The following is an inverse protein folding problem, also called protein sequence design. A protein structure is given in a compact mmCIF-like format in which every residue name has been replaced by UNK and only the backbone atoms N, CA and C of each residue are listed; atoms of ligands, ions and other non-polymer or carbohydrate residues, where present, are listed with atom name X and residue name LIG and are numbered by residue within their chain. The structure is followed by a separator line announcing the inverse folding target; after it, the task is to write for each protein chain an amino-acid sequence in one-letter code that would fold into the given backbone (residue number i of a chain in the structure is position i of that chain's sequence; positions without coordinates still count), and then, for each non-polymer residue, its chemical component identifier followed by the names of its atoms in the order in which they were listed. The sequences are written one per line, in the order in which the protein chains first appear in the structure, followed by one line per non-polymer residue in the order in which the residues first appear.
data_IF_237285238272
#
_entry.id   IF_237285238272
#
_cell.length_a   1.000
_cell.length_b   1.000
_cell.length_c   1.000
_cell.angle_alpha   90.00
_cell.angle_beta   90.00
_cell.angle_gamma   90.00
#
_symmetry.space_group_name_H-M   'P 1'
#
loop_
_entity.id
_entity.type
_entity.pdbx_description
1 polymer ?
#
# COMPACT_ATOMS: atom_id res chain seq x y z
N UNK A 1 -14.38 -2.07 48.08
CA UNK A 1 -14.53 -2.94 46.94
C UNK A 1 -15.33 -3.25 46.25
N UNK A 2 -16.88 -3.40 46.60
CA UNK A 2 -17.73 -3.53 45.50
C UNK A 2 -18.06 -2.63 44.66
N UNK A 3 -18.59 -1.08 45.01
CA UNK A 3 -18.30 -0.19 44.21
C UNK A 3 -17.31 -0.03 43.67
N UNK A 4 -16.08 -0.29 43.63
CA UNK A 4 -15.19 -0.19 42.86
C UNK A 4 -15.09 -1.57 41.49
N UNK A 5 -15.26 -2.66 41.98
CA UNK A 5 -15.06 -3.52 40.70
C UNK A 5 -16.67 -3.31 40.23
N UNK A 6 -17.99 -2.46 40.62
CA UNK A 6 -18.90 -2.29 39.89
C UNK A 6 -17.92 -1.22 39.03
N UNK A 7 -17.47 -0.08 39.50
CA UNK A 7 -17.42 0.89 38.98
C UNK A 7 -16.73 0.62 37.49
N UNK A 8 -15.49 -0.32 37.87
CA UNK A 8 -14.35 -0.80 36.89
C UNK A 8 -15.57 -2.13 36.23
N UNK A 9 -16.23 -2.51 36.01
CA UNK A 9 -17.30 -3.50 34.99
C UNK A 9 -18.12 -2.14 34.28
N UNK A 10 -18.56 -1.07 35.13
CA UNK A 10 -19.06 -0.20 34.07
C UNK A 10 -18.35 0.69 33.15
N UNK A 11 -17.40 0.87 33.33
CA UNK A 11 -16.54 1.48 32.46
C UNK A 11 -15.91 0.40 31.02
N UNK A 12 -16.07 -0.83 31.47
CA UNK A 12 -15.70 -2.08 30.58
C UNK A 12 -17.05 -1.91 29.64
N UNK A 13 -18.09 -2.14 30.35
CA UNK A 13 -19.16 -1.97 29.06
C UNK A 13 -19.85 -0.46 28.22
N UNK A 14 -19.46 0.27 29.55
CA UNK A 14 -19.24 1.92 28.23
C UNK A 14 -18.55 1.73 27.03
N UNK A 15 -17.07 1.39 27.25
CA UNK A 15 -15.78 1.20 26.67
C UNK A 15 -16.73 0.44 25.40
N UNK A 16 -17.04 -1.07 25.95
CA UNK A 16 -17.71 -1.61 24.61
C UNK A 16 -18.86 -1.00 24.04
N UNK A 17 -20.30 -0.25 24.48
CA UNK A 17 -20.60 0.45 24.19
C UNK A 17 -20.30 0.93 22.73
N UNK A 18 -19.75 1.98 23.38
CA UNK A 18 -18.73 2.88 22.25
C UNK A 18 -18.08 2.59 21.34
N UNK A 19 -17.82 1.34 21.37
CA UNK A 19 -16.74 1.23 20.43
C UNK A 19 -18.17 0.12 19.37
N UNK A 20 -18.56 -0.48 20.10
CA UNK A 20 -20.36 -0.96 18.97
C UNK A 20 -21.07 -0.03 18.60
N UNK A 21 -21.50 0.90 19.12
CA UNK A 21 -22.04 2.22 18.28
C UNK A 21 -21.02 3.40 17.43
N UNK A 22 -20.20 2.93 17.39
CA UNK A 22 -18.86 3.63 16.60
C UNK A 22 -19.77 3.65 14.98
N UNK A 23 -19.72 4.42 14.50
CA UNK A 23 -20.57 4.58 12.81
C UNK A 23 -19.84 4.24 11.92
N UNK A 24 -19.66 3.16 11.04
CA UNK A 24 -18.78 3.09 9.95
C UNK A 24 -19.07 4.14 9.10
N UNK A 25 -18.11 4.93 9.25
CA UNK A 25 -18.01 5.94 8.48
C UNK A 25 -17.56 5.77 6.92
N UNK A 26 -17.56 4.42 6.03
CA UNK A 26 -17.24 4.34 5.07
C UNK A 26 -18.24 3.18 4.13
N UNK A 27 -19.21 3.43 3.62
CA UNK A 27 -19.46 2.38 3.30
C UNK A 27 -20.04 2.34 1.90
N UNK A 28 -20.62 0.87 1.17
CA UNK A 28 -20.84 1.24 -0.03
C UNK A 28 -22.12 1.84 -0.25
N UNK A 29 -22.19 2.64 -1.22
CA UNK A 29 -23.42 3.38 -1.34
C UNK A 29 -24.60 2.71 -1.96
N UNK A 30 -25.76 3.32 -1.89
CA UNK A 30 -27.31 2.21 -1.90
C UNK A 30 -27.09 1.60 -3.45
N UNK A 31 -26.45 2.42 -4.66
CA UNK A 31 -26.89 1.82 -6.03
C UNK A 31 -24.97 1.48 -6.28
N UNK A 32 -24.11 1.29 -4.77
CA UNK A 32 -23.03 0.97 -5.65
C UNK A 32 -23.46 -0.66 -6.60
N UNK A 33 -22.11 -1.11 -7.36
CA UNK A 33 -21.94 -2.36 -8.34
C UNK A 33 -20.75 -2.80 -8.36
N UNK A 34 -20.53 -4.14 -8.49
CA UNK A 34 -18.92 -4.46 -8.76
C UNK A 34 -18.60 -4.13 -9.17
N UNK A 35 -16.78 -3.15 -9.00
CA UNK A 35 -15.96 -2.81 -10.46
C UNK A 35 -15.70 -3.60 -11.61
N UNK A 36 -16.19 -3.20 -12.56
CA UNK A 36 -16.10 -4.04 -13.76
C UNK A 36 -14.03 -4.20 -13.92
N UNK A 37 -14.24 -5.32 -14.48
CA UNK A 37 -12.77 -5.91 -14.51
C UNK A 37 -12.30 -4.77 -15.73
N UNK A 38 -10.88 -4.57 -15.41
CA UNK A 38 -9.62 -3.74 -16.33
C UNK A 38 -9.07 -3.86 -16.11
N UNK A 39 -7.99 -3.12 -16.84
CA UNK A 39 -6.56 -3.02 -17.04
C UNK A 39 -5.86 -2.14 -15.82
N UNK A 40 -6.35 -1.42 -14.87
CA UNK A 40 -6.07 -0.60 -14.18
C UNK A 40 -5.78 0.82 -14.15
N UNK A 41 -6.18 1.40 -15.12
CA UNK A 41 -6.04 2.94 -15.26
C UNK A 41 -6.05 3.79 -13.99
N UNK A 42 -6.18 4.68 -13.38
CA UNK A 42 -6.53 5.64 -12.42
C UNK A 42 -6.48 7.18 -12.85
N UNK A 43 -7.63 7.59 -12.77
CA UNK A 43 -7.75 9.15 -12.72
C UNK A 43 -8.73 9.95 -11.51
N UNK A 44 -7.39 10.91 -11.22
CA UNK A 44 -7.93 12.13 -10.08
C UNK A 44 -8.31 13.26 -10.97
N UNK A 45 -9.38 13.78 -10.38
CA UNK A 45 -10.34 14.46 -11.26
C UNK A 45 -9.97 15.59 -9.94
N UNK A 46 -9.60 16.92 -9.76
CA UNK A 46 -9.98 17.56 -8.84
C UNK A 46 -9.87 17.32 -7.35
N UNK A 47 -9.37 16.69 -7.30
CA UNK A 47 -9.05 15.74 -5.74
C UNK A 47 -8.47 16.87 -5.08
N UNK A 48 -9.53 17.12 -3.59
CA UNK A 48 -8.67 17.60 -2.60
C UNK A 48 -8.96 16.69 -1.18
N UNK A 49 -8.24 16.81 0.02
CA UNK A 49 -8.57 16.07 0.74
C UNK A 49 -7.64 16.50 2.34
N UNK A 50 -8.75 16.63 3.45
CA UNK A 50 -7.89 16.90 4.38
C UNK A 50 -8.95 15.99 5.54
N UNK A 51 -7.91 15.46 6.33
CA UNK A 51 -8.15 14.99 7.44
C UNK A 51 -9.30 15.62 8.72
N UNK A 52 -10.55 14.64 8.76
CA UNK A 52 -11.02 14.89 9.44
C UNK A 52 -11.16 15.16 11.10
N UNK A 53 -10.17 14.93 11.47
CA UNK A 53 -10.15 15.27 12.94
C UNK A 53 -9.35 16.36 13.24
N UNK A 54 -8.48 16.97 12.89
CA UNK A 54 -7.57 18.09 12.68
C UNK A 54 -8.22 19.42 11.80
N UNK A 55 -8.68 18.48 10.46
CA UNK A 55 -9.09 19.67 9.06
C UNK A 55 -7.96 20.42 8.53
N UNK A 56 -6.87 19.49 8.36
CA UNK A 56 -5.77 19.71 8.30
C UNK A 56 -6.06 19.33 6.31
N UNK A 57 -5.24 20.51 5.50
CA UNK A 57 -6.02 20.20 4.09
C UNK A 57 -4.09 19.31 3.36
N UNK A 58 -4.45 17.92 2.97
CA UNK A 58 -3.32 17.88 3.08
C UNK A 58 -2.93 18.00 1.22
N UNK A 59 -4.14 17.30 0.94
CA UNK A 59 -3.92 17.88 -0.56
C UNK A 59 -4.90 18.38 -1.67
N UNK A 60 -4.79 19.16 -2.42
CA UNK A 60 -5.20 20.36 -3.00
C UNK A 60 -5.30 20.29 -4.60
N UNK A 61 -6.64 20.05 -4.93
CA UNK A 61 -6.72 19.92 -6.54
C UNK A 61 -5.94 19.54 -7.40
N UNK A 62 -5.85 17.91 -6.83
CA UNK A 62 -4.61 17.30 -7.41
C UNK A 62 -6.04 16.80 -8.92
N UNK A 63 -4.89 16.91 -9.95
CA UNK A 63 -5.58 16.13 -11.42
C UNK A 63 -4.62 15.44 -11.89
N UNK A 64 -4.91 14.07 -12.11
CA UNK A 64 -3.54 13.52 -12.42
C UNK A 64 -3.96 11.87 -13.08
N UNK A 65 -3.69 11.35 -14.12
CA UNK A 65 -4.20 10.21 -15.25
C UNK A 65 -2.64 9.63 -14.91
N UNK A 66 -3.04 7.85 -14.32
CA UNK A 66 -2.09 7.43 -14.31
C UNK A 66 -2.45 6.27 -15.68
N UNK A 67 -1.60 5.83 -16.15
CA UNK A 67 -2.06 5.23 -17.94
C UNK A 67 -2.30 3.30 -16.79
N UNK A 68 -2.55 2.54 -17.03
CA UNK A 68 -2.89 1.27 -17.37
C UNK A 68 -1.35 0.48 -17.78
N UNK A 69 -0.39 -0.22 -16.25
CA UNK A 69 0.58 -0.34 -16.86
C UNK A 69 1.61 0.08 -16.29
N UNK A 70 1.50 1.42 -16.18
CA UNK A 70 2.59 2.12 -15.83
C UNK A 70 3.18 2.58 -14.41
N UNK A 71 4.33 2.45 -14.63
CA UNK A 71 4.77 2.34 -12.87
C UNK A 71 5.04 3.97 -12.71
N UNK A 72 4.61 4.96 -11.59
CA UNK A 72 4.65 5.91 -11.38
C UNK A 72 5.39 5.83 -9.86
N UNK A 73 6.47 6.28 -9.92
CA UNK A 73 6.91 7.09 -8.24
C UNK A 73 6.50 8.60 -7.71
N UNK A 74 6.17 8.18 -6.37
CA UNK A 74 5.51 9.31 -5.47
C UNK A 74 6.81 9.78 -4.62
N UNK A 75 7.36 11.09 -5.19
CA UNK A 75 8.56 11.58 -4.54
C UNK A 75 8.11 13.04 -3.74
N UNK A 76 8.74 13.23 -2.38
CA UNK A 76 8.76 14.68 -1.74
C UNK A 76 9.08 14.69 -0.69
N UNK A 77 8.44 15.99 0.11
CA UNK A 77 8.64 16.03 1.73
C UNK A 77 7.98 14.85 2.38
N UNK A 78 8.60 14.91 3.77
CA UNK A 78 7.89 13.98 4.64
C UNK A 78 6.71 14.86 5.16
N UNK A 79 5.03 14.24 4.50
CA UNK A 79 3.91 15.19 5.39
C UNK A 79 2.82 15.80 3.79
N UNK A 80 3.92 15.59 3.10
CA UNK A 80 3.92 16.24 1.24
C UNK A 80 2.23 15.41 0.61
N UNK A 81 1.73 14.49 2.01
CA UNK A 81 0.42 13.94 1.20
C UNK A 81 0.85 12.66 0.43
N UNK A 82 1.82 11.87 -0.03
CA UNK A 82 2.57 10.46 -1.10
C UNK A 82 1.22 9.72 -0.13
N UNK A 83 1.65 9.29 1.26
CA UNK A 83 0.65 8.39 1.42
C UNK A 83 -0.50 8.33 1.69
N UNK A 84 -1.14 9.50 1.76
CA UNK A 84 -2.73 10.12 1.54
C UNK A 84 -3.33 9.86 0.26
N UNK A 85 -2.61 10.59 -0.73
CA UNK A 85 -2.70 10.18 -2.25
C UNK A 85 -3.15 8.55 -2.20
N UNK A 86 -2.48 7.86 -1.66
CA UNK A 86 -2.21 6.59 -2.19
C UNK A 86 -3.33 5.70 -1.36
N UNK A 87 -3.79 6.15 -0.15
CA UNK A 87 -4.81 5.70 0.72
C UNK A 87 -6.11 5.67 0.20
N UNK A 88 -6.59 6.53 -0.67
CA UNK A 88 -7.51 7.58 -1.31
C UNK A 88 -8.00 6.89 -2.36
N UNK A 89 -7.17 5.65 -2.98
CA UNK A 89 -7.71 4.82 -4.05
C UNK A 89 -7.94 3.45 -3.46
N UNK A 90 -7.88 3.12 -2.61
CA UNK A 90 -8.49 1.82 -1.61
C UNK A 90 -9.98 2.80 -0.98
N UNK A 91 -10.47 3.63 -1.04
CA UNK A 91 -11.38 4.46 -0.29
C UNK A 91 -11.14 4.14 1.32
N UNK A 92 -9.97 4.61 1.91
CA UNK A 92 -9.68 3.62 3.45
C UNK A 92 -10.21 5.63 3.82
N UNK A 93 -10.24 6.57 3.15
CA UNK A 93 -10.64 7.91 3.22
C UNK A 93 -11.68 8.13 2.44
N UNK A 94 -12.50 9.05 2.06
CA UNK A 94 -13.09 10.08 1.66
C UNK A 94 -12.54 11.20 1.05
N UNK A 95 -12.68 11.54 -0.23
CA UNK A 95 -12.35 12.70 -0.87
C UNK A 95 -12.74 13.52 -0.34
N UNK A 96 -12.77 15.15 0.05
CA UNK A 96 -13.31 16.33 0.44
C UNK A 96 -14.03 16.44 -0.94
N UNK A 97 -13.06 17.06 -2.02
CA UNK A 97 -13.72 17.31 -3.04
C UNK A 97 -13.36 16.85 -4.31
N UNK A 98 -13.80 16.68 -5.36
CA UNK A 98 -13.18 16.24 -6.97
C UNK A 98 -13.76 14.65 -6.29
N UNK A 99 -13.65 13.64 -7.60
CA UNK A 99 -13.45 12.26 -7.51
C UNK A 99 -12.20 11.12 -8.11
N UNK A 100 -12.24 10.36 -7.80
CA UNK A 100 -11.14 9.15 -8.48
C UNK A 100 -11.82 8.28 -9.27
N UNK A 101 -11.71 7.60 -10.48
CA UNK A 101 -11.94 7.13 -11.35
C UNK A 101 -10.77 6.18 -11.36
N UNK A 102 -11.40 4.97 -11.35
CA UNK A 102 -10.54 3.03 -11.85
C UNK A 102 -11.31 2.60 -13.61
N UNK A 103 -10.50 2.87 -14.21
CA UNK A 103 -10.71 2.46 -15.66
C UNK A 103 -12.15 3.28 -15.79
N UNK A 104 -12.29 4.42 -15.66
CA UNK A 104 -13.47 5.18 -15.88
C UNK A 104 -14.74 5.16 -15.13
N UNK A 105 -14.21 4.40 -13.95
CA UNK A 105 -15.48 3.99 -13.08
C UNK A 105 -15.35 4.51 -11.90
N UNK A 106 -16.31 5.67 -11.11
CA UNK A 106 -16.40 6.66 -9.60
C UNK A 106 -16.12 5.37 -8.74
N UNK A 107 -14.85 5.12 -7.99
CA UNK A 107 -14.66 4.44 -7.14
C UNK A 107 -16.02 4.57 -5.86
N UNK A 108 -16.52 5.76 -5.93
CA UNK A 108 -17.40 5.70 -4.59
C UNK A 108 -18.69 5.22 -4.79
N UNK A 109 -19.25 5.09 -6.28
CA UNK A 109 -19.89 3.98 -6.83
C UNK A 109 -20.17 2.58 -7.41
N UNK A 110 -18.69 2.02 -6.77
CA UNK A 110 -18.34 0.13 -6.59
C UNK A 110 -18.12 0.10 -5.74
N UNK A 111 -18.26 -1.12 -4.75
CA UNK A 111 -18.51 -1.45 -3.85
C UNK A 111 -17.07 -1.78 -3.87
N UNK A 112 -17.00 -1.78 -2.12
CA UNK A 112 -15.94 -1.61 -1.31
C UNK A 112 -14.54 -2.97 -1.75
N UNK A 113 -15.48 -4.14 -1.68
CA UNK A 113 -15.11 -5.68 -1.51
C UNK A 113 -14.37 -5.37 -2.86
N UNK A 114 -15.32 -5.04 -3.98
CA UNK A 114 -14.69 -5.11 -5.70
C UNK A 114 -13.64 -4.73 -5.49
N UNK A 115 -13.52 -2.69 -5.59
CA UNK A 115 -12.76 -2.04 -5.87
C UNK A 115 -10.72 -3.00 -5.01
N UNK A 116 -11.36 -3.24 -3.76
CA UNK A 116 -10.21 -3.49 -3.13
C UNK A 116 -9.51 -4.71 -3.14
N UNK A 117 -10.35 -5.47 -4.12
CA UNK A 117 -9.65 -6.86 -4.28
C UNK A 117 -8.67 -6.55 -5.70
N UNK A 118 -9.14 -5.47 -6.73
CA UNK A 118 -8.14 -4.61 -7.44
C UNK A 118 -7.25 -4.34 -7.49
N UNK A 119 -6.74 -4.16 -5.51
CA UNK A 119 -6.06 -3.45 -5.33
C UNK A 119 -4.96 -4.38 -4.62
N UNK A 120 -3.59 -4.13 -4.88
CA UNK A 120 -2.31 -4.97 -3.66
C UNK A 120 -1.56 -3.90 -3.53
N UNK A 121 -1.19 -3.99 -2.06
CA UNK A 121 -0.89 -2.67 -0.83
C UNK A 121 0.49 -3.91 -0.76
N UNK A 122 1.77 -3.50 -0.26
CA UNK A 122 2.72 -4.17 0.35
C UNK A 122 3.13 -2.52 1.06
N UNK A 123 3.15 -2.53 2.02
CA UNK A 123 3.57 -2.01 3.08
C UNK A 123 4.97 -1.94 3.72
N UNK A 124 5.65 -0.58 4.08
CA UNK A 124 6.93 -1.42 5.06
C UNK A 124 6.61 -1.41 6.03
N UNK A 125 5.87 -1.88 7.12
CA UNK A 125 5.82 -2.34 7.95
C UNK A 125 4.96 -3.65 7.52
N UNK A 126 5.60 -4.94 7.57
CA UNK A 126 4.61 -6.19 7.66
C UNK A 126 4.12 -6.94 8.76
N UNK A 127 2.55 -6.70 9.16
CA UNK A 127 2.06 -7.23 9.83
C UNK A 127 1.54 -9.12 9.35
N UNK A 128 2.17 -9.67 10.56
CA UNK A 128 1.96 -10.83 10.15
C UNK A 128 0.77 -11.77 11.82
N UNK A 129 -0.03 -12.32 11.05
CA UNK A 129 -1.34 -12.58 11.89
C UNK A 129 -0.80 -13.77 12.22
N UNK A 130 -1.49 -14.32 13.75
CA UNK A 130 -1.47 -15.42 14.46
C UNK A 130 -1.74 -16.72 13.48
N UNK A 131 -0.75 -17.25 13.10
CA UNK A 131 -1.35 -18.39 12.33
C UNK A 131 -0.10 -19.09 11.36
N UNK A 132 -0.47 -19.86 10.89
CA UNK A 132 0.87 -20.77 9.94
C UNK A 132 1.17 -19.59 8.35
N UNK A 133 2.03 -19.90 8.00
CA UNK A 133 3.14 -19.39 7.11
C UNK A 133 1.57 -19.33 5.74
N UNK A 134 1.47 -20.49 5.75
CA UNK A 134 0.18 -20.82 4.51
C UNK A 134 -0.65 -20.09 4.60
N UNK A 135 -1.43 -19.96 5.84
CA UNK A 135 -2.96 -19.22 5.78
C UNK A 135 -2.06 -17.68 5.99
N UNK A 136 -1.05 -16.87 6.83
CA UNK A 136 -0.74 -15.77 6.26
C UNK A 136 -0.78 -15.26 5.11
N UNK A 137 0.23 -16.38 3.75
CA UNK A 137 -0.02 -16.24 2.04
C UNK A 137 -1.87 -16.10 1.57
N UNK A 138 -2.48 -17.48 2.25
CA UNK A 138 -4.02 -17.16 1.81
C UNK A 138 -4.90 -15.93 1.82
N UNK A 139 -4.41 -15.24 2.53
CA UNK A 139 -5.11 -14.05 2.89
C UNK A 139 -5.21 -13.03 1.87
N UNK A 140 -4.33 -13.04 0.54
CA UNK A 140 -4.61 -12.81 -0.05
C UNK A 140 -5.40 -12.68 -1.72
N UNK A 141 -6.09 -14.64 -1.33
CA UNK A 141 -7.15 -15.30 -1.87
C UNK A 141 -8.09 -16.15 -1.08
N UNK A 142 -8.60 -16.29 -0.07
CA UNK A 142 -9.20 -16.66 1.10
C UNK A 142 -9.86 -17.96 -0.11
N UNK A 143 -9.76 -19.29 0.19
CA UNK A 143 -9.93 -20.37 -0.55
C UNK A 143 -8.74 -20.86 -1.29
N UNK A 144 -7.30 -20.54 -1.46
CA UNK A 144 -6.33 -20.97 -2.33
C UNK A 144 -5.85 -22.24 -1.98
N UNK A 145 -5.65 -22.75 -3.04
CA UNK A 145 -4.98 -24.11 -3.15
C UNK A 145 -3.77 -24.26 -2.45
N UNK A 146 -3.15 -25.15 -1.61
CA UNK A 146 -1.80 -25.34 -1.34
C UNK A 146 -0.50 -25.24 -2.46
N UNK A 147 -1.21 -25.48 -3.53
CA UNK A 147 -0.38 -25.41 -4.66
C UNK A 147 -0.18 -23.77 -5.42
N UNK A 148 -1.37 -23.57 -4.89
CA UNK A 148 -1.04 -21.74 -5.56
C UNK A 148 -0.49 -21.28 -4.38
N UNK A 149 -0.56 -21.50 -3.06
CA UNK A 149 0.25 -20.57 -2.35
C UNK A 149 1.71 -21.12 -2.31
N UNK A 150 2.33 -22.29 -2.38
CA UNK A 150 3.49 -22.74 -2.94
C UNK A 150 3.35 -21.59 -3.83
N UNK A 151 3.38 -21.69 -5.28
CA UNK A 151 3.69 -20.78 -6.41
C UNK A 151 3.81 -19.23 -6.21
N UNK A 152 2.94 -19.01 -5.08
CA UNK A 152 2.77 -17.32 -4.79
C UNK A 152 3.90 -16.77 -4.18
N UNK A 153 4.29 -18.08 -3.11
CA UNK A 153 5.61 -18.22 -2.30
C UNK A 153 6.94 -18.15 -3.26
N UNK A 154 7.03 -18.81 -4.50
CA UNK A 154 8.14 -18.87 -5.39
C UNK A 154 8.43 -18.11 -6.24
N UNK A 155 7.25 -17.14 -6.40
CA UNK A 155 7.11 -15.99 -6.96
C UNK A 155 7.80 -15.07 -5.96
N UNK A 156 7.49 -14.69 -5.08
CA UNK A 156 8.09 -14.02 -3.80
C UNK A 156 9.44 -13.97 -3.57
N UNK A 157 9.99 -15.45 -3.74
CA UNK A 157 11.47 -15.18 -3.61
C UNK A 157 11.57 -15.94 -2.18
N UNK A 158 10.10 -16.48 -1.65
CA UNK A 158 10.03 -17.26 -0.06
C UNK A 158 10.33 -18.47 -0.06
N UNK A 159 10.02 -19.12 -1.04
CA UNK A 159 9.97 -20.83 -0.92
C UNK A 159 11.17 -21.09 -0.12
N UNK A 160 12.01 -20.66 -0.62
CA UNK A 160 13.72 -21.35 -0.01
C UNK A 160 13.73 -21.34 1.84
N UNK A 161 13.10 -19.67 2.11
CA UNK A 161 13.24 -19.94 3.92
C UNK A 161 12.65 -20.32 3.85
N UNK A 162 11.06 -20.58 3.57
CA UNK A 162 9.80 -20.97 4.33
C UNK A 162 9.92 -22.49 4.35
N UNK A 163 10.73 -23.01 3.24
CA UNK A 163 11.23 -25.05 3.67
C UNK A 163 12.51 -24.77 3.90
N UNK A 164 12.98 -24.09 4.82
CA UNK A 164 14.22 -24.32 5.84
C UNK A 164 13.55 -24.24 7.11
N UNK A 165 12.09 -23.55 7.44
CA UNK A 165 11.69 -23.64 8.57
C UNK A 165 10.75 -25.19 9.16
N UNK A 166 11.21 -25.18 10.42
CA UNK A 166 11.19 -26.82 11.18
C UNK A 166 9.78 -27.43 10.68
N UNK A 167 8.76 -26.65 10.21
CA UNK A 167 7.08 -27.35 9.53
C UNK A 167 7.31 -26.29 8.49
N UNK A 168 8.08 -26.35 7.65
CA UNK A 168 7.67 -25.11 5.72
C UNK A 168 6.63 -24.73 6.37
N UNK A 169 5.73 -24.70 5.56
CA UNK A 169 4.62 -23.58 5.02
C UNK A 169 3.66 -23.82 6.53
N UNK A 170 3.74 -24.64 7.03
CA UNK A 170 2.72 -25.63 8.79
C UNK A 170 3.80 -24.51 9.63
N UNK A 171 5.03 -23.84 9.40
CA UNK A 171 5.18 -23.15 10.76
C UNK A 171 4.44 -22.11 10.87
N UNK A 172 4.58 -22.00 12.23
CA UNK A 172 3.33 -20.98 13.13
C UNK A 172 4.57 -19.41 13.45
N UNK A 173 3.99 -18.42 12.91
CA UNK A 173 4.04 -17.36 12.94
C UNK A 173 3.32 -16.16 13.55
N UNK A 174 3.29 -15.09 13.30
CA UNK A 174 3.27 -13.99 14.35
C UNK A 174 3.87 -13.46 15.98
N UNK A 175 2.60 -12.70 16.65
CA UNK A 175 3.21 -12.59 18.38
C UNK A 175 3.40 -13.62 18.97
N UNK A 176 3.28 -14.95 18.79
CA UNK A 176 3.29 -16.18 19.41
C UNK A 176 4.47 -17.21 19.17
N UNK A 177 4.49 -17.18 18.03
CA UNK A 177 5.47 -17.82 16.69
C UNK A 177 6.53 -17.19 16.56
N UNK A 178 7.47 -18.48 15.23
CA UNK A 178 8.57 -17.94 14.99
C UNK A 178 8.71 -16.59 14.89
N UNK A 179 9.33 -16.00 15.17
CA UNK A 179 10.44 -14.76 14.89
C UNK A 179 11.53 -14.79 12.82
N UNK A 180 10.54 -13.90 12.36
CA UNK A 180 11.10 -13.76 11.28
C UNK A 180 11.59 -12.76 10.66
N UNK A 181 12.54 -12.51 9.85
CA UNK A 181 13.78 -11.18 9.94
C UNK A 181 12.59 -10.02 8.69
N UNK A 182 12.63 -9.05 8.82
CA UNK A 182 12.24 -7.88 7.89
C UNK A 182 12.01 -8.59 6.70
N UNK A 183 12.94 -9.01 6.03
CA UNK A 183 12.82 -9.08 4.41
C UNK A 183 11.72 -10.46 4.41
N UNK A 184 12.36 -11.87 5.36
CA UNK A 184 10.95 -12.69 4.88
C UNK A 184 9.63 -11.99 5.04
N UNK A 185 9.55 -11.32 6.12
CA UNK A 185 7.73 -10.81 6.56
C UNK A 185 7.64 -10.39 4.96
N UNK A 186 8.42 -9.35 4.52
CA UNK A 186 7.90 -8.33 3.30
C UNK A 186 7.74 -9.51 2.18
N UNK A 187 8.61 -10.86 2.07
CA UNK A 187 8.50 -12.11 1.01
C UNK A 187 7.11 -12.59 1.16
N UNK A 188 6.57 -12.34 2.61
CA UNK A 188 5.54 -13.24 2.58
C UNK A 188 4.14 -12.29 2.49
N UNK A 189 4.47 -11.12 2.86
CA UNK A 189 3.46 -9.80 2.07
C UNK A 189 3.27 -10.15 0.41
N UNK A 190 4.67 -10.00 -0.10
CA UNK A 190 4.65 -10.08 -1.32
C UNK A 190 3.96 -11.47 -1.96
N UNK A 191 3.73 -12.28 -1.46
CA UNK A 191 3.75 -13.45 -1.79
C UNK A 191 1.72 -13.11 -1.64
N UNK A 192 1.48 -12.47 -0.74
CA UNK A 192 -0.22 -12.56 -0.24
C UNK A 192 -0.58 -11.35 -1.79
N UNK A 193 -0.12 -10.65 -2.52
CA UNK A 193 -0.05 -10.00 -3.33
C UNK A 193 0.33 -10.66 -5.03
N UNK A 194 0.89 -11.47 -5.35
CA UNK A 194 0.64 -12.25 -6.19
C UNK A 194 -0.24 -13.09 -6.18
N UNK A 195 -0.48 -14.05 -5.06
CA UNK A 195 -1.46 -14.83 -4.95
C UNK A 195 -2.72 -13.95 -5.00
N UNK A 196 -3.06 -12.31 -4.96
CA UNK A 196 -4.39 -11.83 -4.87
C UNK A 196 -4.31 -11.45 -6.65
N UNK A 197 -3.32 -11.47 -7.09
CA UNK A 197 -3.35 -10.74 -8.58
C UNK A 197 -3.59 -9.68 -8.80
N UNK A 198 -3.44 -8.72 -8.13
CA UNK A 198 -4.74 -7.28 -8.61
C UNK A 198 -4.01 -6.51 -9.95
N UNK A 199 -4.72 -5.91 -10.80
CA UNK A 199 -4.20 -5.29 -11.85
C UNK A 199 -3.44 -3.43 -11.30
N UNK A 200 -3.79 -3.19 -9.98
CA UNK A 200 -3.38 -2.39 -9.28
C UNK A 200 -2.16 -2.73 -7.90
N UNK A 201 -0.90 -2.11 -8.27
CA UNK A 201 -0.47 -1.56 -7.06
C UNK A 201 0.23 -0.93 -6.44
N UNK A 202 0.04 -0.78 -4.77
CA UNK A 202 0.41 0.45 -4.03
C UNK A 202 1.46 0.18 -3.46
N UNK A 203 3.27 0.34 -3.52
CA UNK A 203 3.84 -0.26 -3.01
C UNK A 203 4.56 0.86 -1.83
N UNK A 204 4.52 1.11 -0.37
CA UNK A 204 5.04 1.93 0.15
C UNK A 204 6.04 1.25 0.72
N UNK A 205 7.31 2.65 0.50
CA UNK A 205 9.12 1.93 1.09
C UNK A 205 9.16 0.49 1.56
N UNK A 206 8.86 -0.21 0.84
CA UNK A 206 9.14 -2.05 1.04
C UNK A 206 10.28 -2.30 1.28
N UNK A 207 11.50 -1.41 1.48
CA UNK A 207 12.79 -2.06 1.51
C UNK A 207 13.90 -1.13 2.57
N UNK A 208 13.07 0.36 2.66
CA UNK A 208 13.89 1.38 3.59
C UNK A 208 14.85 0.74 4.94
N UNK A 209 14.14 -0.30 5.41
CA UNK A 209 14.70 -1.02 6.60
C UNK A 209 15.27 -2.08 6.73
N UNK A 210 15.74 -2.90 5.62
CA UNK A 210 15.98 -3.96 5.44
C UNK A 210 17.80 -4.00 5.53
N UNK A 211 18.52 -5.03 5.85
CA UNK A 211 19.93 -5.44 4.82
C UNK A 211 20.18 -5.84 3.94
N UNK A 212 21.07 -4.81 2.95
CA UNK A 212 21.44 -5.20 1.76
C UNK A 212 21.06 -6.37 1.13
N UNK A 213 21.49 -7.54 1.73
CA UNK A 213 20.91 -9.45 0.97
C UNK A 213 19.39 -9.02 0.54
N UNK A 214 18.54 -8.22 1.69
CA UNK A 214 17.45 -8.97 1.87
C UNK A 214 16.97 -7.84 0.72
N UNK A 215 16.90 -6.85 1.04
CA UNK A 215 16.91 -5.65 0.16
C UNK A 215 17.05 -5.70 -1.28
N UNK A 216 18.25 -7.01 -1.74
CA UNK A 216 18.12 -7.06 -3.25
C UNK A 216 17.36 -8.32 -3.44
N UNK A 217 16.71 -9.06 -2.20
CA UNK A 217 15.61 -10.03 -2.64
C UNK A 217 14.28 -9.72 -2.61
N UNK A 218 14.32 -8.81 -1.68
CA UNK A 218 12.69 -8.06 -1.84
C UNK A 218 12.60 -7.15 -2.88
N UNK A 219 13.56 -6.51 -3.51
CA UNK A 219 13.86 -5.75 -5.16
C UNK A 219 13.24 -6.39 -5.76
N UNK A 220 14.27 -7.89 -5.94
CA UNK A 220 13.74 -8.42 -7.17
C UNK A 220 12.37 -8.87 -7.37
N UNK A 221 11.87 -9.23 -6.03
CA UNK A 221 10.54 -9.86 -6.37
C UNK A 221 9.20 -9.00 -6.43
N UNK A 222 9.65 -7.17 -5.80
CA UNK A 222 9.10 -6.40 -5.99
C UNK A 222 8.49 -6.33 -7.79
N UNK A 223 9.59 -6.19 -8.27
CA UNK A 223 10.04 -5.81 -9.34
C UNK A 223 9.16 -6.67 -10.85
N UNK A 224 9.34 -7.85 -10.42
CA UNK A 224 8.91 -9.03 -10.62
C UNK A 224 6.86 -9.05 -10.67
N UNK A 225 7.14 -8.32 -9.76
CA UNK A 225 5.48 -8.26 -9.01
C UNK A 225 4.90 -6.69 -9.52
N UNK A 226 5.43 -6.05 -10.43
CA UNK A 226 5.16 -5.18 -11.03
C UNK A 226 4.75 -4.88 -12.39
N UNK A 227 5.55 -5.45 -12.67
CA UNK A 227 5.76 -6.29 -14.18
C UNK A 227 4.57 -6.35 -14.32
N UNK A 228 3.67 -5.53 -15.84
CA UNK A 228 2.29 -5.45 -16.36
C UNK A 228 1.48 -4.96 -15.35
N UNK A 229 1.83 -4.25 -14.47
CA UNK A 229 0.57 -3.74 -13.44
C UNK A 229 1.33 -2.49 -13.43
N UNK A 230 -0.29 -1.60 -12.90
CA UNK A 230 -0.57 0.04 -12.90
C UNK A 230 0.11 -0.07 -11.59
N UNK A 231 1.49 0.84 -11.59
CA UNK A 231 2.02 0.42 -10.32
C UNK A 231 2.76 1.88 -9.41
N UNK A 232 1.84 2.61 -7.84
CA UNK A 232 2.52 3.42 -7.40
C UNK A 232 3.51 3.48 -6.76
N UNK A 233 4.40 3.50 -6.06
CA UNK A 233 6.06 3.62 -5.15
C UNK A 233 5.86 4.71 -4.86
N UNK A 234 5.82 4.91 -3.38
CA UNK A 234 6.31 6.23 -2.37
C UNK A 234 7.54 5.72 -2.08
N UNK A 235 8.45 6.55 -2.73
CA UNK A 235 9.56 6.41 -2.82
C UNK A 235 10.72 6.97 -1.27
N UNK A 236 11.13 6.76 -1.08
CA UNK A 236 11.94 7.55 0.01
C UNK A 236 14.00 7.26 -0.12
N UNK A 237 13.88 6.30 -1.22
CA UNK A 237 15.08 6.44 -2.29
C UNK A 237 15.31 6.77 -3.66
N UNK A 238 15.56 7.74 -4.15
CA UNK A 238 15.29 8.49 -5.29
C UNK A 238 16.52 6.91 -6.24
N UNK A 239 17.36 6.73 -5.91
CA UNK A 239 18.11 5.53 -6.79
C UNK A 239 17.40 4.17 -7.18
N UNK A 240 15.79 4.11 -6.54
CA UNK A 240 15.42 2.70 -6.99
C UNK A 240 14.46 3.13 -8.25
N UNK A 241 13.87 4.23 -8.21
CA UNK A 241 13.00 5.30 -8.76
C UNK A 241 13.27 5.66 -9.97
N UNK A 242 14.73 5.32 -10.44
CA UNK A 242 15.27 6.15 -11.65
C UNK A 242 15.13 6.07 -13.11
N UNK A 243 14.66 4.73 -12.75
CA UNK A 243 13.88 3.84 -14.47
C UNK A 243 12.42 3.41 -14.80
N UNK A 244 11.66 4.31 -13.70
CA UNK A 244 10.16 4.31 -13.91
C UNK A 244 9.78 5.29 -14.43
N UNK A 245 8.27 5.05 -14.90
CA UNK A 245 7.72 5.86 -16.13
C UNK A 245 7.48 7.06 -16.00
N UNK A 246 7.32 7.46 -14.99
CA UNK A 246 7.65 8.38 -14.56
C UNK A 246 7.44 8.79 -13.16
N UNK A 247 8.37 10.58 -12.61
CA UNK A 247 8.32 10.43 -11.19
C UNK A 247 7.35 11.90 -10.85
N UNK A 248 6.47 11.78 -10.02
CA UNK A 248 5.75 12.60 -9.73
C UNK A 248 6.15 13.41 -7.90
N UNK A 249 6.67 14.45 -8.40
CA UNK A 249 7.01 15.58 -7.00
C UNK A 249 5.74 15.82 -6.13
N UNK A 250 5.49 15.76 -5.07
CA UNK A 250 4.59 16.43 -4.36
C UNK A 250 5.33 17.18 -3.83
N UNK A 251 4.02 18.52 -3.27
CA UNK A 251 4.92 20.02 -2.41
C UNK A 251 3.39 19.94 -1.54
N UNK A 252 3.76 21.26 -0.76
CA UNK A 252 2.47 21.52 0.25
C UNK A 252 1.41 22.18 -0.70
N UNK A 253 1.26 22.18 -1.88
CA UNK A 253 0.36 23.07 -2.86
C UNK A 253 -0.19 21.80 -3.30
N UNK A 254 0.33 21.07 -3.81
CA UNK A 254 -0.29 19.75 -5.25
C UNK A 254 1.19 19.10 -5.40
N UNK A 255 0.85 18.75 -6.93
CA UNK A 255 1.66 18.45 -7.74
C UNK A 255 2.91 19.54 -8.37
N UNK A 256 3.72 19.35 -8.13
CA UNK A 256 5.21 20.73 -8.56
C UNK A 256 5.99 19.95 -9.76
N UNK A 257 5.96 18.96 -9.99
CA UNK A 257 6.96 18.68 -10.90
C UNK A 257 6.30 16.66 -11.61
N UNK A 258 6.39 16.87 -12.91
CA UNK A 258 5.96 15.60 -13.36
C UNK A 258 7.12 14.82 -14.50
N UNK A 259 7.57 14.05 -14.45
CA UNK A 259 8.26 13.57 -15.89
C UNK A 259 9.54 12.42 -15.68
N UNK A 260 10.18 11.65 -15.93
CA UNK A 260 11.55 11.23 -16.47
C UNK A 260 12.09 11.52 -15.23
N UNK A 261 13.03 10.79 -14.67
CA UNK A 261 14.45 10.92 -14.56
C UNK A 261 15.08 12.22 -15.13
N UNK A 262 15.52 11.82 -16.10
CA UNK A 262 15.85 12.22 -17.13
C UNK A 262 15.53 13.53 -17.35
N UNK A 263 14.42 13.91 -17.57
CA UNK A 263 13.82 15.03 -17.79
C UNK A 263 13.53 16.19 -16.47
N UNK A 264 13.30 15.46 -15.22
CA UNK A 264 13.20 15.92 -14.21
C UNK A 264 14.77 16.57 -13.74
N UNK A 265 15.72 16.33 -14.29
CA UNK A 265 17.26 16.83 -14.15
C UNK A 265 17.46 17.22 -14.74
N UNK A 266 16.99 17.89 -15.69
CA UNK A 266 16.93 18.65 -16.86
C UNK A 266 16.68 19.92 -16.41
N UNK A 267 15.38 19.73 -15.69
CA UNK A 267 14.71 21.04 -15.34
C UNK A 267 14.99 21.84 -14.19
N UNK A 268 16.11 20.97 -13.38
CA UNK A 268 16.99 21.60 -12.31
C UNK A 268 15.89 22.11 -11.39
N UNK A 269 14.73 21.21 -11.18
CA UNK A 269 13.53 21.99 -10.14
C UNK A 269 13.99 21.11 -8.43
N UNK A 270 12.55 20.89 -7.89
CA UNK A 270 12.64 20.30 -6.77
C UNK A 270 13.47 19.01 -6.88
N UNK A 271 12.84 18.15 -8.15
CA UNK A 271 14.07 16.80 -8.19
C UNK A 271 14.98 17.00 -8.14
N UNK A 272 15.66 17.72 -8.95
CA UNK A 272 17.17 18.07 -8.95
C UNK A 272 18.09 18.25 -7.62
N UNK A 273 17.29 19.11 -6.76
CA UNK A 273 17.79 19.25 -5.49
C UNK A 273 17.96 18.53 -4.66
N UNK A 274 16.08 17.79 -4.74
CA UNK A 274 16.36 16.36 -4.21
C UNK A 274 17.60 15.08 -4.35
N UNK A 275 17.67 15.25 -5.47
CA UNK A 275 18.45 14.21 -6.14
C UNK A 275 20.05 14.37 -5.32
N UNK A 276 20.11 15.84 -5.73
CA UNK A 276 22.35 16.31 -5.19
C UNK A 276 22.18 16.60 -4.10
N UNK A 277 21.23 16.96 -2.90
CA UNK A 277 21.42 17.37 -1.67
C UNK A 277 21.72 16.29 -0.36
N UNK A 278 21.75 15.06 -1.50
CA UNK A 278 22.24 13.44 -0.62
C UNK A 278 23.08 12.84 -1.17
N UNK A 279 24.05 13.13 -1.00
CA UNK A 279 24.99 12.27 -2.15
C UNK A 279 25.47 11.29 -1.18
N UNK A 280 25.12 9.97 -0.50
CA UNK A 280 25.05 8.98 -0.68
C UNK A 280 24.27 8.84 1.46
N UNK A 281 23.14 10.20 1.29
CA UNK A 281 21.87 9.51 2.34
C UNK A 281 21.11 9.81 1.37
N UNK A 282 20.52 8.52 0.82
CA UNK A 282 18.97 8.34 -0.27
C UNK A 282 17.44 8.57 0.77
N UNK A 283 17.89 9.37 2.14
CA UNK A 283 16.70 9.99 2.84
C UNK A 283 16.19 10.70 2.51
N UNK A 284 14.65 10.75 1.90
CA UNK A 284 14.01 12.07 1.90
C UNK A 284 13.13 12.20 3.26
#
# INVERSE_FOLDING_TARGET
EFAEQFQRGMTGIERFAEIMDTPVAIQDAPDAVPLQPGPGAIRFENVSFEYPDDHNKVLHDISLDIHAGERLALVGASGGGKTTLCNLIPRFYEVTDGRILIDGQDIRHVTLKSLRQDIGIVQQDVYLFSGTVAQNIAYGKPGATREEIVEAARLAGAERFILALKDGFDTYVGERGVKLSGGQKQRIAIARVFLKNPPILILDEATSALDNESEILVGQSLEKLAHGRTTLTIAHRLTTIKDYDRILVLGEEGIVESGTHEQLLAKQGVYYRLWNQLPGEDTL
#
